data_IF_106669589835
#
_entry.id   IF_106669589835
#
_cell.length_a   1.000
_cell.length_b   1.000
_cell.length_c   1.000
_cell.angle_alpha   90.00
_cell.angle_beta   90.00
_cell.angle_gamma   90.00
#
_symmetry.space_group_name_H-M   'P 1'
#
loop_
_entity.id
_entity.type
_entity.pdbx_description
1 polymer ?
#
# COMPACT_ATOMS: atom_id res chain seq x y z
N UNK A 1 27.17 -14.69 -21.94
CA UNK A 1 27.65 -14.64 -20.73
C UNK A 1 29.16 -13.93 -20.11
N UNK A 2 29.06 -12.90 -19.42
CA UNK A 2 30.27 -12.28 -18.88
C UNK A 2 31.36 -13.30 -18.29
N UNK A 3 32.60 -12.87 -18.47
CA UNK A 3 33.66 -13.68 -18.16
C UNK A 3 34.99 -12.92 -17.64
N UNK A 4 34.40 -11.77 -17.01
CA UNK A 4 35.42 -11.00 -16.59
C UNK A 4 35.22 -10.08 -14.99
N UNK A 5 36.24 -9.08 -14.64
CA UNK A 5 36.14 -8.12 -13.49
C UNK A 5 35.43 -7.29 -13.43
N UNK A 6 35.00 -7.07 -12.12
CA UNK A 6 33.60 -6.17 -12.20
C UNK A 6 34.08 -4.59 -12.53
N UNK A 7 33.65 -3.92 -13.66
CA UNK A 7 33.33 -3.07 -13.77
C UNK A 7 32.23 -2.59 -12.78
N UNK A 8 32.41 -1.03 -12.37
CA UNK A 8 31.21 -0.18 -12.02
C UNK A 8 29.76 -0.15 -13.52
N UNK A 9 30.43 -0.49 -14.11
CA UNK A 9 29.47 -0.33 -15.42
C UNK A 9 28.93 -2.51 -15.45
N UNK A 10 28.01 -2.79 -14.54
CA UNK A 10 27.76 -4.39 -14.91
C UNK A 10 26.42 -4.56 -13.73
N UNK A 11 25.40 -4.60 -14.28
CA UNK A 11 24.16 -4.57 -13.51
C UNK A 11 23.88 -6.04 -13.40
N UNK A 12 22.64 -6.30 -12.77
CA UNK A 12 22.22 -7.93 -12.72
C UNK A 12 20.94 -7.76 -13.74
N UNK A 13 20.17 -6.80 -14.19
CA UNK A 13 18.79 -6.60 -14.90
C UNK A 13 19.26 -5.42 -15.06
N UNK A 14 18.28 -5.25 -16.69
CA UNK A 14 18.14 -4.09 -16.94
C UNK A 14 17.30 -2.60 -16.10
N UNK A 15 16.81 -3.13 -15.39
CA UNK A 15 16.37 -1.96 -14.36
C UNK A 15 17.35 -1.30 -13.66
N UNK A 16 18.34 -2.59 -12.92
CA UNK A 16 19.64 -1.59 -12.18
C UNK A 16 20.73 -0.50 -13.26
N UNK A 17 20.14 -1.18 -14.55
CA UNK A 17 21.37 -0.68 -15.32
C UNK A 17 20.47 0.74 -15.98
N UNK A 18 19.37 0.93 -16.01
CA UNK A 18 18.74 2.26 -16.28
C UNK A 18 18.35 3.11 -15.27
N UNK A 19 18.35 2.96 -13.85
CA UNK A 19 18.39 3.93 -12.38
C UNK A 19 19.96 4.32 -12.75
N UNK A 20 21.04 3.41 -12.30
CA UNK A 20 22.00 3.70 -12.18
C UNK A 20 22.97 4.75 -13.46
N UNK A 21 22.41 4.21 -14.59
CA UNK A 21 23.66 5.14 -15.78
C UNK A 21 22.47 6.00 -16.18
N UNK A 22 21.27 6.15 -16.65
CA UNK A 22 20.10 6.94 -17.67
C UNK A 22 19.75 7.67 -16.37
N UNK A 23 18.83 7.47 -15.71
CA UNK A 23 18.67 7.97 -14.15
C UNK A 23 19.22 9.07 -13.75
N UNK A 24 20.62 8.61 -13.54
CA UNK A 24 21.19 9.53 -12.67
C UNK A 24 21.80 10.90 -13.20
N UNK A 25 21.71 10.98 -14.26
CA UNK A 25 21.75 12.58 -15.08
C UNK A 25 20.60 13.51 -15.07
N UNK A 26 19.42 12.77 -14.71
CA UNK A 26 18.28 13.98 -14.53
C UNK A 26 18.59 14.30 -13.20
N UNK A 27 18.89 16.04 -13.09
CA UNK A 27 19.03 16.27 -12.30
C UNK A 27 17.60 16.50 -11.70
N UNK A 28 17.68 16.61 -10.15
CA UNK A 28 16.76 16.76 -8.98
C UNK A 28 15.96 18.11 -9.83
N UNK A 29 15.04 18.39 -10.16
CA UNK A 29 14.57 19.06 -10.78
C UNK A 29 13.67 20.13 -9.54
N UNK A 30 14.05 21.02 -9.21
CA UNK A 30 13.59 21.68 -7.78
C UNK A 30 12.09 21.08 -7.60
N UNK A 31 11.16 20.46 -8.39
CA UNK A 31 10.05 20.17 -8.03
C UNK A 31 9.91 18.80 -7.62
N UNK A 32 10.93 17.94 -7.73
CA UNK A 32 10.90 16.57 -7.08
C UNK A 32 11.22 16.76 -5.19
N UNK A 33 11.76 17.73 -4.95
CA UNK A 33 12.50 18.00 -3.33
C UNK A 33 11.20 18.68 -2.96
N UNK A 34 9.89 19.69 -4.25
CA UNK A 34 8.92 20.40 -3.21
C UNK A 34 7.86 19.14 -3.23
N UNK A 35 7.82 17.93 -3.10
CA UNK A 35 6.63 17.64 -2.99
C UNK A 35 6.05 17.42 -1.67
N UNK A 36 6.08 18.67 -1.04
CA UNK A 36 5.20 19.14 0.24
C UNK A 36 5.34 20.30 -0.30
N UNK A 37 4.52 21.28 -0.53
CA UNK A 37 3.42 21.90 0.60
C UNK A 37 2.08 22.53 -0.24
N UNK A 38 1.21 21.78 -0.51
CA UNK A 38 -0.26 22.59 0.26
C UNK A 38 0.12 22.49 1.28
N UNK A 39 -0.36 24.24 1.46
CA UNK A 39 -0.27 24.72 2.63
C UNK A 39 -1.22 24.40 3.35
N UNK A 40 -0.87 23.33 4.72
CA UNK A 40 -2.13 22.33 4.94
C UNK A 40 -3.44 23.51 5.87
N UNK A 41 -4.34 23.20 5.98
CA UNK A 41 -4.97 23.89 6.56
C UNK A 41 -5.21 24.88 7.78
N UNK A 42 -5.50 25.87 7.77
CA UNK A 42 -5.20 26.52 8.95
C UNK A 42 -5.78 26.41 10.16
N UNK A 43 -6.52 25.06 10.38
CA UNK A 43 -7.53 24.62 11.67
C UNK A 43 -5.93 23.59 12.12
N UNK A 44 -5.22 23.19 11.19
CA UNK A 44 -4.06 22.09 11.55
C UNK A 44 -3.02 22.27 11.66
N UNK A 45 -2.53 23.79 11.33
CA UNK A 45 -1.61 24.84 11.52
C UNK A 45 -1.32 25.32 13.09
N UNK A 46 -2.46 25.55 13.94
CA UNK A 46 -2.26 25.73 15.12
C UNK A 46 -2.64 24.34 16.02
N UNK A 47 -2.06 24.61 17.24
CA UNK A 47 -2.11 23.77 18.26
C UNK A 47 -3.40 24.03 18.95
N UNK A 48 -4.20 22.67 19.61
CA UNK A 48 -5.59 22.25 20.09
C UNK A 48 -4.73 23.08 21.41
N UNK A 49 -6.23 24.23 21.41
CA UNK A 49 -6.33 24.85 22.87
C UNK A 49 -6.57 23.59 23.85
N UNK A 50 -5.50 23.12 25.17
CA UNK A 50 -5.71 22.52 26.04
C UNK A 50 -6.54 22.72 27.28
N UNK A 51 -6.61 24.31 27.32
CA UNK A 51 -7.52 24.48 28.52
C UNK A 51 -8.19 24.07 28.79
N UNK A 52 -8.82 24.36 30.24
CA UNK A 52 -9.51 23.40 30.86
C UNK A 52 -10.75 24.84 31.30
N UNK A 53 -11.78 24.99 30.40
CA UNK A 53 -12.79 25.82 30.24
C UNK A 53 -14.46 24.74 30.62
N UNK A 54 -14.39 24.07 30.91
CA UNK A 54 -15.56 23.24 31.28
C UNK A 54 -15.07 22.09 32.44
N UNK A 55 -15.78 21.58 33.62
CA UNK A 55 -15.76 20.90 34.05
C UNK A 55 -15.36 19.86 34.47
N UNK A 56 -15.07 19.39 32.41
CA UNK A 56 -15.41 17.87 31.91
C UNK A 56 -14.04 17.80 31.12
N UNK A 57 -13.51 17.07 31.00
CA UNK A 57 -12.57 16.77 29.55
C UNK A 57 -13.07 15.60 28.69
N UNK A 58 -13.18 15.70 27.49
CA UNK A 58 -13.57 14.92 26.19
C UNK A 58 -12.51 14.52 25.37
N UNK A 59 -12.43 13.58 25.31
CA UNK A 59 -11.76 13.18 24.61
C UNK A 59 -11.71 13.70 23.18
N UNK A 60 -10.90 13.67 22.53
CA UNK A 60 -11.38 14.56 20.75
C UNK A 60 -9.84 14.06 20.00
N UNK A 61 -9.79 14.22 18.66
CA UNK A 61 -8.83 13.72 17.93
C UNK A 61 -8.21 15.53 17.78
N UNK A 62 -7.30 15.59 17.84
CA UNK A 62 -6.53 16.89 17.52
C UNK A 62 -4.92 16.26 15.76
N UNK A 63 -4.81 17.30 15.45
CA UNK A 63 -3.37 17.55 14.05
C UNK A 63 -2.18 17.64 14.94
N UNK A 64 -1.19 16.49 15.20
CA UNK A 64 0.21 17.31 15.55
C UNK A 64 1.00 16.40 14.68
N UNK A 65 2.18 17.31 14.29
CA UNK A 65 3.13 17.29 13.11
C UNK A 65 3.18 16.01 12.53
N UNK A 66 2.04 16.11 11.21
CA UNK A 66 1.44 15.38 10.50
C UNK A 66 0.65 14.62 10.64
N UNK A 67 0.26 14.17 11.71
CA UNK A 67 -1.02 12.95 12.21
C UNK A 67 -2.07 13.44 13.03
N UNK A 68 -3.05 12.74 13.12
CA UNK A 68 -4.59 12.68 13.75
C UNK A 68 -4.05 11.77 15.27
N UNK A 69 -4.11 12.88 16.53
CA UNK A 69 -3.74 11.83 17.84
C UNK A 69 -4.98 12.18 18.86
N UNK A 70 -5.50 11.06 19.36
CA UNK A 70 -6.40 11.22 20.77
C UNK A 70 -5.73 12.41 21.38
N UNK A 71 -6.57 13.54 22.16
CA UNK A 71 -6.24 14.14 23.39
C UNK A 71 -7.20 14.99 23.67
N UNK A 72 -7.52 14.92 24.92
CA UNK A 72 -8.01 15.76 25.81
C UNK A 72 -8.83 17.24 26.18
N UNK A 73 -9.76 17.50 25.14
CA UNK A 73 -10.20 18.67 25.23
C UNK A 73 -10.88 19.35 26.61
N UNK A 74 -10.70 19.89 27.05
CA UNK A 74 -11.13 20.98 28.41
C UNK A 74 -12.20 21.81 28.13
N UNK A 75 -12.89 21.92 27.04
CA UNK A 75 -14.50 22.86 26.09
C UNK A 75 -13.59 24.46 25.83
N UNK A 76 -12.03 24.31 25.46
CA UNK A 76 -11.72 25.81 25.08
C UNK A 76 -11.71 26.16 23.71
N UNK A 77 -12.42 27.10 23.04
CA UNK A 77 -12.47 27.27 21.97
C UNK A 77 -11.04 26.87 21.08
N UNK A 78 -11.16 25.97 19.97
CA UNK A 78 -10.14 25.51 19.43
C UNK A 78 -10.83 25.18 17.89
N UNK A 79 -9.98 25.40 16.71
CA UNK A 79 -10.21 24.89 15.50
C UNK A 79 -9.21 23.55 15.02
N UNK A 80 -8.02 23.32 15.72
CA UNK A 80 -7.54 21.85 15.83
C UNK A 80 -8.13 20.59 16.91
N UNK A 81 -9.03 20.56 16.55
CA UNK A 81 -10.61 19.37 17.27
C UNK A 81 -11.39 19.03 16.25
N UNK A 82 -11.35 17.43 16.62
CA UNK A 82 -12.07 16.87 15.50
C UNK A 82 -12.84 15.77 16.19
N UNK A 83 -14.36 15.61 16.17
CA UNK A 83 -14.60 14.28 16.71
C UNK A 83 -14.10 13.28 16.30
N UNK A 84 -13.75 12.77 15.29
CA UNK A 84 -13.43 11.57 14.75
C UNK A 84 -11.87 11.61 14.10
N UNK A 85 -10.99 10.41 14.36
CA UNK A 85 -9.97 10.32 13.54
C UNK A 85 -10.17 10.63 12.12
N UNK A 86 -10.82 10.13 11.41
CA UNK A 86 -11.21 9.96 10.19
C UNK A 86 -11.18 11.77 9.84
N UNK A 87 -12.43 12.47 10.47
CA UNK A 87 -12.98 14.06 10.28
C UNK A 87 -10.95 14.84 10.26
N UNK A 88 -10.37 13.94 11.39
CA UNK A 88 -9.35 15.11 11.18
C UNK A 88 -8.46 14.19 10.34
N UNK A 89 -8.16 13.43 10.16
CA UNK A 89 -7.28 12.82 8.58
C UNK A 89 -7.37 13.64 7.38
N UNK A 90 -8.86 13.52 7.06
CA UNK A 90 -9.44 14.16 5.72
C UNK A 90 -8.72 15.25 5.52
N UNK A 91 -9.27 16.32 7.05
CA UNK A 91 -8.88 18.07 7.15
C UNK A 91 -7.24 17.95 7.09
N UNK A 92 -6.69 17.31 7.78
CA UNK A 92 -5.19 17.97 7.67
C UNK A 92 -4.06 17.32 7.19
N UNK A 93 -4.45 15.56 6.87
CA UNK A 93 -3.48 15.15 6.50
C UNK A 93 -3.92 15.75 4.56
N UNK A 94 -2.99 15.91 4.22
CA UNK A 94 -2.84 16.30 2.87
C UNK A 94 -3.38 15.20 2.13
N UNK A 95 -4.01 15.79 1.11
CA UNK A 95 -5.06 15.57 -0.28
C UNK A 95 -3.69 14.59 -1.27
N UNK A 96 -2.90 14.61 -0.94
CA UNK A 96 -1.40 14.73 -2.01
C UNK A 96 -1.53 12.93 -2.04
N UNK A 97 -2.48 12.22 -0.87
CA UNK A 97 -2.93 10.78 -1.10
C UNK A 97 -4.33 10.50 -2.33
N UNK A 98 -5.07 11.68 -2.00
CA UNK A 98 -6.22 11.34 -3.35
C UNK A 98 -5.90 11.94 -4.61
N UNK A 99 -5.04 12.93 -4.60
CA UNK A 99 -4.68 13.71 -5.56
C UNK A 99 -3.19 13.09 -6.59
N UNK A 100 -2.60 12.24 -5.87
CA UNK A 100 -1.95 11.28 -6.65
C UNK A 100 -2.56 10.01 -6.95
N UNK A 101 -3.31 9.79 -6.48
CA UNK A 101 -4.29 8.22 -6.70
C UNK A 101 -5.66 9.06 -8.14
N UNK A 102 -5.88 9.92 -8.01
CA UNK A 102 -6.65 11.00 -9.09
C UNK A 102 -5.25 10.66 -10.58
N UNK A 103 -4.67 11.50 -10.39
CA UNK A 103 -3.26 11.57 -11.62
C UNK A 103 -3.05 10.05 -11.80
N UNK A 104 -2.93 9.27 -10.89
CA UNK A 104 -2.50 7.92 -11.45
C UNK A 104 -3.47 7.11 -11.98
N UNK A 105 -4.92 7.60 -11.64
CA UNK A 105 -5.99 6.80 -12.08
C UNK A 105 -6.64 7.27 -13.56
N UNK A 106 -6.11 8.69 -13.41
CA UNK A 106 -6.54 9.41 -14.61
C UNK A 106 -5.28 8.76 -16.05
N UNK A 107 -4.00 8.69 -15.45
CA UNK A 107 -3.26 8.28 -15.94
C UNK A 107 -3.12 6.93 -16.78
N UNK A 108 -3.60 6.06 -16.28
CA UNK A 108 -4.07 4.56 -16.18
C UNK A 108 -5.02 4.63 -17.24
N UNK A 109 -6.01 5.40 -17.39
CA UNK A 109 -7.04 5.47 -18.24
C UNK A 109 -6.52 5.69 -19.64
N UNK A 110 -5.95 7.04 -19.28
CA UNK A 110 -5.26 7.84 -20.43
C UNK A 110 -5.02 6.19 -21.46
N UNK A 111 -3.68 5.67 -20.71
CA UNK A 111 -2.58 4.70 -21.25
C UNK A 111 -3.58 3.61 -21.79
N UNK A 112 -4.76 3.18 -21.26
CA UNK A 112 -5.90 2.17 -21.98
C UNK A 112 -6.41 2.59 -22.64
N UNK A 113 -7.09 3.81 -23.53
CA UNK A 113 -7.54 4.38 -24.15
C UNK A 113 -6.72 4.24 -25.53
N UNK A 114 -5.34 4.76 -25.39
CA UNK A 114 -4.15 4.28 -26.57
C UNK A 114 -3.97 2.75 -27.31
N UNK A 115 -4.26 2.46 -25.85
CA UNK A 115 -4.47 0.73 -26.30
C UNK A 115 -5.43 0.28 -27.32
N UNK A 116 -6.42 0.40 -26.73
CA UNK A 116 -7.34 0.06 -27.59
C UNK A 116 -7.46 0.75 -28.82
N UNK A 117 -7.14 2.12 -28.87
CA UNK A 117 -6.85 2.71 -30.76
C UNK A 117 -5.92 1.35 -31.54
N UNK A 118 -4.81 1.32 -30.67
CA UNK A 118 -3.88 0.31 -31.30
C UNK A 118 -4.01 -0.71 -31.58
N UNK A 119 -5.12 -1.24 -30.83
CA UNK A 119 -6.05 -2.54 -30.95
C UNK A 119 -6.98 -2.52 -32.19
N UNK A 120 -7.72 -1.45 -32.48
CA UNK A 120 -8.64 -1.30 -33.56
C UNK A 120 -7.50 -1.51 -34.91
N UNK A 121 -6.40 -0.87 -35.10
CA UNK A 121 -5.53 -1.13 -35.89
C UNK A 121 -5.33 -2.35 -36.43
N UNK A 122 -4.66 -2.75 -35.43
CA UNK A 122 -3.80 -3.91 -36.19
C UNK A 122 -4.95 -5.21 -36.05
N UNK A 123 -6.44 -5.04 -35.75
CA UNK A 123 -7.34 -5.90 -35.68
C UNK A 123 -8.06 -5.64 -37.37
N UNK A 124 -7.91 -4.37 -38.03
CA UNK A 124 -8.11 -3.86 -39.37
C UNK A 124 -7.30 -4.57 -39.77
N UNK A 125 -5.86 -4.53 -39.95
CA UNK A 125 -4.73 -5.24 -40.59
C UNK A 125 -5.04 -6.49 -40.74
N UNK A 126 -5.59 -7.41 -39.92
CA UNK A 126 -5.41 -8.61 -39.74
C UNK A 126 -6.83 -9.72 -40.49
N UNK A 127 -8.13 -8.34 -40.72
CA UNK A 127 -9.19 -9.02 -41.68
C UNK A 127 -9.18 -8.59 -42.99
N UNK A 128 -7.97 -7.42 -43.48
CA UNK A 128 -7.35 -7.74 -44.95
C UNK A 128 -6.82 -8.76 -45.41
N UNK A 129 -6.22 -10.01 -44.43
CA UNK A 129 -5.44 -10.79 -45.25
C UNK A 129 -5.28 -12.61 -44.88
N UNK A 130 -7.14 -12.71 -44.68
CA UNK A 130 -7.47 -14.21 -44.75
C UNK A 130 -8.11 -14.55 -45.55
N UNK A 131 -7.88 -14.87 -47.28
CA UNK A 131 -8.84 -15.98 -47.92
C UNK A 131 -9.70 -16.82 -47.45
N UNK A 132 -11.13 -16.73 -47.57
CA UNK A 132 -11.77 -17.53 -47.19
C UNK A 132 -11.67 -18.53 -48.09
N UNK A 133 -11.28 -19.74 -46.79
CA UNK A 133 -11.77 -20.77 -47.07
C UNK A 133 -12.15 -22.44 -46.26
N UNK A 134 -12.94 -22.48 -45.37
CA UNK A 134 -12.95 -24.02 -45.07
C UNK A 134 -13.88 -24.06 -43.70
N UNK A 135 -15.34 -24.19 -43.79
CA UNK A 135 -15.83 -24.91 -42.92
C UNK A 135 -15.89 -26.01 -42.71
N UNK A 136 -15.90 -26.72 -40.98
CA UNK A 136 -16.20 -27.34 -41.14
C UNK A 136 -17.02 -27.99 -39.24
N UNK A 137 -18.01 -27.97 -39.76
CA UNK A 137 -18.90 -28.44 -38.06
C UNK A 137 -18.36 -29.66 -37.50
N UNK A 138 -19.34 -29.41 -35.71
CA UNK A 138 -19.65 -30.29 -35.61
C UNK A 138 -18.72 -31.60 -34.59
N UNK A 139 -18.75 -31.89 -32.89
CA UNK A 139 -19.66 -32.02 -32.14
C UNK A 139 -18.52 -32.50 -30.83
N UNK A 140 -19.31 -32.31 -30.19
CA UNK A 140 -18.67 -32.78 -28.32
C UNK A 140 -19.14 -33.97 -28.14
N UNK A 141 -18.82 -34.80 -26.61
CA UNK A 141 -19.53 -36.16 -26.06
C UNK A 141 -18.00 -36.66 -25.43
N UNK A 142 -17.73 -36.79 -23.50
CA UNK A 142 -18.56 -37.04 -22.57
C UNK A 142 -18.15 -36.89 -21.50
N UNK A 143 -18.46 -36.41 -20.54
CA UNK A 143 -18.54 -36.81 -18.51
C UNK A 143 -18.12 -38.23 -18.42
N UNK A 144 -17.83 -38.56 -17.85
CA UNK A 144 -18.23 -40.31 -17.02
C UNK A 144 -17.57 -39.98 -15.61
N UNK A 145 -18.09 -39.74 -14.84
CA UNK A 145 -18.27 -40.05 -13.61
C UNK A 145 -18.05 -41.34 -13.06
N UNK A 146 -17.55 -42.13 -12.25
CA UNK A 146 -17.48 -42.91 -11.31
C UNK A 146 -16.80 -42.86 -9.47
N UNK A 147 -18.05 -42.50 -8.80
CA UNK A 147 -17.32 -43.14 -7.63
C UNK A 147 -17.77 -44.20 -7.49
N UNK A 148 -16.90 -44.77 -5.85
CA UNK A 148 -17.28 -45.63 -5.54
C UNK A 148 -16.05 -46.60 -4.39
N UNK A 149 -16.45 -46.00 -2.57
CA UNK A 149 -15.99 -46.85 -1.16
C UNK A 149 -14.70 -47.19 -0.97
N UNK A 150 -13.91 -46.14 0.03
CA UNK A 150 -13.80 -46.34 1.06
C UNK A 150 -13.65 -47.77 1.59
N UNK A 151 -12.55 -47.61 2.57
CA UNK A 151 -12.50 -48.49 3.70
C UNK A 151 -11.35 -47.86 5.04
N UNK A 152 -11.59 -47.55 6.20
CA UNK A 152 -11.30 -47.17 7.50
C UNK A 152 -10.55 -47.90 8.08
N UNK A 153 -9.46 -47.29 8.81
CA UNK A 153 -9.10 -47.78 10.10
C UNK A 153 -8.42 -47.08 10.75
N UNK A 154 -8.82 -45.59 11.57
CA UNK A 154 -8.56 -45.69 12.81
C UNK A 154 -7.18 -46.09 13.63
N UNK A 155 -6.05 -44.86 13.78
CA UNK A 155 -5.81 -44.95 15.53
C UNK A 155 -5.06 -43.84 16.02
N UNK A 156 -6.07 -43.88 16.78
CA UNK A 156 -4.89 -42.64 17.95
C UNK A 156 -4.50 -43.41 19.22
N UNK A 157 -3.83 -42.75 20.41
CA UNK A 157 -4.31 -42.44 21.52
C UNK A 157 -3.46 -40.89 22.02
N UNK A 158 -4.65 -40.47 22.60
CA UNK A 158 -4.31 -39.27 23.69
C UNK A 158 -3.59 -39.59 24.93
N UNK A 159 -3.07 -38.67 25.69
CA UNK A 159 -3.15 -38.56 27.16
C UNK A 159 -1.83 -38.45 27.14
N UNK A 160 -1.20 -37.62 28.30
CA UNK A 160 -1.81 -36.54 28.96
C UNK A 160 -0.70 -35.62 30.13
N UNK A 161 -1.10 -34.54 30.12
CA UNK A 161 -0.87 -33.21 31.23
C UNK A 161 0.24 -33.44 32.16
N UNK A 162 1.17 -32.62 32.61
CA UNK A 162 1.56 -31.96 33.37
C UNK A 162 2.12 -30.98 33.97
N UNK A 163 1.41 -29.63 34.12
CA UNK A 163 2.77 -28.82 34.79
C UNK A 163 3.55 -28.61 36.30
N UNK A 164 4.83 -28.31 35.87
CA UNK A 164 5.39 -27.69 36.99
C UNK A 164 6.52 -26.63 36.82
N UNK A 165 5.86 -25.00 37.66
CA UNK A 165 7.03 -23.70 37.85
C UNK A 165 8.44 -24.78 38.41
N UNK A 166 9.41 -23.80 37.56
CA UNK A 166 10.47 -23.30 38.70
C UNK A 166 10.93 -22.15 38.30
N UNK A 167 10.50 -21.26 39.60
CA UNK A 167 11.46 -20.00 39.53
C UNK A 167 12.87 -20.04 39.97
N UNK A 168 13.40 -18.95 39.34
CA UNK A 168 15.14 -17.96 39.98
C UNK A 168 14.83 -17.13 39.51
N UNK A 169 14.68 -16.25 40.72
CA UNK A 169 15.11 -15.04 41.38
C UNK A 169 16.18 -14.43 41.81
N UNK A 170 16.89 -13.51 41.99
CA UNK A 170 18.33 -13.56 42.50
C UNK A 170 19.34 -13.41 41.63
N UNK A 171 19.96 -12.36 41.43
CA UNK A 171 20.37 -11.27 42.33
C UNK A 171 21.16 -10.12 41.91
N UNK A 172 21.13 -8.59 41.93
CA UNK A 172 21.84 -7.35 42.97
C UNK A 172 22.55 -7.06 41.08
N UNK A 173 22.22 -5.88 40.27
CA UNK A 173 22.48 -4.60 40.87
C UNK A 173 24.04 -3.69 41.51
N UNK A 174 24.64 -3.43 40.29
CA UNK A 174 25.76 -2.41 41.05
C UNK A 174 25.48 -1.05 40.16
N UNK A 175 24.60 -0.36 40.63
CA UNK A 175 25.19 1.46 39.82
C UNK A 175 26.22 1.76 40.53
N UNK A 176 26.71 2.95 39.86
CA UNK A 176 27.72 4.00 40.04
C UNK A 176 28.96 4.10 41.07
N UNK A 177 30.20 4.12 40.41
CA UNK A 177 30.73 5.46 40.98
C UNK A 177 31.72 6.27 40.05
#
# INVERSE_FOLDING_TARGET
MWRGCPTQNKFQNEFLCTLNCIFRMVPPTPEITTLKTTPEPPECQVPMNTGQCRNETVTVFTHVSGKCIEAGWGGCETRNKFETKYQCDVTCETHQQLELEKELNNLSQEALETFNEILHVIEEEITTDLPTTATRESEPLTETEAETEAQTETDSPEVETTAETTTNLDFEEVVNT
#
